data_IF_437420237336
#
_entry.id   IF_437420237336
#
_cell.length_a   1.000
_cell.length_b   1.000
_cell.length_c   1.000
_cell.angle_alpha   90.00
_cell.angle_beta   90.00
_cell.angle_gamma   90.00
#
_symmetry.space_group_name_H-M   'P 1'
#
loop_
_entity.id
_entity.type
_entity.pdbx_description
1 polymer ?
#
# COMPACT_ATOMS: atom_id res chain seq x y z
N UNK A 1 -0.30 59.35 67.31
CA UNK A 1 -1.59 59.92 66.58
C UNK A 1 -1.45 59.83 65.31
N UNK A 2 -2.64 59.49 64.50
CA UNK A 2 -3.14 58.94 63.46
C UNK A 2 -3.76 58.12 63.09
N UNK A 3 -5.38 58.08 63.16
CA UNK A 3 -6.43 56.95 62.55
C UNK A 3 -7.01 57.27 61.42
N UNK A 4 -6.80 55.93 60.46
CA UNK A 4 -7.06 55.78 59.37
C UNK A 4 -8.80 55.16 59.07
N UNK A 5 -9.51 56.01 58.30
CA UNK A 5 -10.76 55.74 58.23
C UNK A 5 -11.22 54.21 57.38
N UNK A 6 -12.57 53.55 57.64
CA UNK A 6 -13.17 53.02 56.95
C UNK A 6 -13.33 52.91 55.47
N UNK A 7 -13.68 52.24 54.90
CA UNK A 7 -13.89 51.32 53.14
C UNK A 7 -14.91 50.88 53.41
N UNK A 8 -16.24 50.70 53.27
CA UNK A 8 -17.26 49.74 53.02
C UNK A 8 -17.60 49.46 51.39
N UNK A 9 -17.95 48.42 51.84
CA UNK A 9 -18.03 47.62 50.40
C UNK A 9 -19.10 47.13 49.80
N UNK A 10 -19.75 47.61 49.31
CA UNK A 10 -21.06 47.52 48.19
C UNK A 10 -20.88 46.27 47.57
N UNK A 11 -22.10 45.39 47.55
CA UNK A 11 -22.38 44.18 46.57
C UNK A 11 -23.14 44.59 45.85
N UNK A 12 -22.57 44.31 44.50
CA UNK A 12 -22.96 44.17 43.35
C UNK A 12 -23.49 42.76 42.56
N UNK A 13 -24.37 42.41 42.36
CA UNK A 13 -25.24 41.40 42.57
C UNK A 13 -25.91 41.27 40.94
N UNK A 14 -24.64 40.65 40.09
CA UNK A 14 -24.98 40.34 38.94
C UNK A 14 -25.60 39.05 38.27
N UNK A 15 -26.72 39.84 37.52
CA UNK A 15 -27.57 38.61 37.27
C UNK A 15 -27.22 37.91 35.75
N UNK A 16 -26.91 36.40 35.70
CA UNK A 16 -26.49 36.21 34.91
C UNK A 16 -27.18 35.23 33.90
N UNK A 17 -27.78 35.72 32.87
CA UNK A 17 -28.72 34.97 31.85
C UNK A 17 -28.18 33.69 30.75
N UNK A 18 -28.60 32.92 31.43
CA UNK A 18 -28.06 31.67 30.81
C UNK A 18 -28.54 31.27 28.99
N UNK A 19 -28.06 32.10 28.18
CA UNK A 19 -27.70 31.55 26.91
C UNK A 19 -27.81 30.14 26.05
N UNK A 20 -28.84 30.15 26.09
CA UNK A 20 -28.76 27.89 25.35
C UNK A 20 -27.80 28.12 24.23
N UNK A 21 -26.89 28.01 23.81
CA UNK A 21 -26.11 27.86 22.90
C UNK A 21 -26.46 26.41 22.00
N UNK A 22 -27.12 26.88 21.21
CA UNK A 22 -27.80 25.53 20.24
C UNK A 22 -26.48 25.32 18.96
N UNK A 23 -25.86 24.09 19.33
CA UNK A 23 -24.95 23.73 18.67
C UNK A 23 -25.63 23.25 17.74
N UNK A 24 -25.67 23.79 16.29
CA UNK A 24 -25.77 23.80 14.99
C UNK A 24 -24.87 22.13 14.68
N UNK A 25 -25.24 21.11 14.45
CA UNK A 25 -24.68 20.03 14.09
C UNK A 25 -24.53 20.03 12.91
N UNK A 26 -23.57 20.40 12.64
CA UNK A 26 -22.86 20.48 11.12
C UNK A 26 -22.79 18.85 10.93
N UNK A 27 -23.61 18.31 10.00
CA UNK A 27 -24.00 17.13 9.39
C UNK A 27 -22.37 16.58 8.39
N UNK A 28 -21.55 16.54 8.69
CA UNK A 28 -20.45 15.84 7.82
C UNK A 28 -20.97 15.17 6.57
N UNK A 29 -20.96 15.55 5.78
CA UNK A 29 -21.23 15.29 4.33
C UNK A 29 -20.70 13.63 4.42
N UNK A 30 -21.26 12.64 4.31
CA UNK A 30 -21.30 11.58 3.75
C UNK A 30 -19.49 11.15 2.63
N UNK A 31 -18.89 10.76 2.91
CA UNK A 31 -17.62 10.33 1.90
C UNK A 31 -17.91 9.95 0.72
N UNK A 32 -17.93 10.55 -0.83
CA UNK A 32 -18.66 10.49 -1.78
C UNK A 32 -17.67 8.88 -2.43
N UNK A 33 -17.97 8.03 -3.15
CA UNK A 33 -17.53 7.43 -3.53
C UNK A 33 -16.34 7.76 -4.36
N UNK A 34 -15.46 6.29 -4.79
CA UNK A 34 -14.15 6.95 -5.85
C UNK A 34 -13.67 5.64 -6.04
N UNK A 35 -12.92 5.92 -7.35
CA UNK A 35 -11.98 4.85 -7.86
C UNK A 35 -10.53 4.81 -7.77
N UNK A 36 -9.73 3.43 -7.65
CA UNK A 36 -8.55 3.65 -7.82
C UNK A 36 -8.11 2.95 -8.87
N UNK A 37 -7.02 3.16 -9.46
CA UNK A 37 -6.59 2.02 -10.70
C UNK A 37 -5.28 1.14 -9.96
N UNK A 38 -5.53 -0.27 -10.50
CA UNK A 38 -4.01 -0.70 -9.92
C UNK A 38 -3.54 -1.44 -11.03
N UNK A 39 -1.99 -0.77 -11.68
CA UNK A 39 -1.81 -1.64 -13.07
C UNK A 39 -0.98 -3.08 -12.22
N UNK A 40 -1.14 -4.31 -13.05
CA UNK A 40 -0.47 -5.29 -13.29
C UNK A 40 0.74 -5.06 -13.52
N UNK A 41 1.67 -6.26 -12.89
CA UNK A 41 3.06 -6.14 -13.56
C UNK A 41 2.93 -6.31 -15.15
N UNK A 42 2.68 -5.14 -15.92
CA UNK A 42 2.64 -4.65 -17.39
C UNK A 42 3.36 -5.56 -18.07
N UNK A 43 4.52 -5.48 -17.71
CA UNK A 43 5.64 -6.41 -18.67
C UNK A 43 6.15 -8.01 -18.09
N UNK A 44 4.45 -8.25 -17.72
CA UNK A 44 4.37 -9.80 -17.96
C UNK A 44 4.53 -10.22 -19.12
N UNK A 45 3.47 -9.19 -19.96
CA UNK A 45 3.04 -9.41 -21.32
C UNK A 45 4.61 -9.40 -22.54
N UNK A 46 5.26 -8.71 -22.06
CA UNK A 46 6.60 -8.25 -22.71
C UNK A 46 7.55 -7.26 -22.18
N UNK A 47 8.51 -6.92 -22.42
CA UNK A 47 9.47 -5.76 -22.30
C UNK A 47 9.03 -4.54 -23.38
N UNK A 48 8.16 -4.40 -23.15
CA UNK A 48 7.42 -2.85 -24.75
C UNK A 48 7.51 -1.98 -23.27
N UNK A 49 7.76 -0.50 -23.48
CA UNK A 49 7.54 -0.07 -22.76
C UNK A 49 6.32 1.08 -23.25
N UNK A 50 5.40 0.70 -24.56
CA UNK A 50 4.32 1.31 -25.02
C UNK A 50 3.30 0.26 -24.18
N UNK A 51 3.87 -1.15 -23.82
CA UNK A 51 2.58 -1.57 -23.23
C UNK A 51 2.36 -0.62 -21.53
N UNK A 52 3.59 -0.05 -21.05
CA UNK A 52 3.40 0.50 -19.42
C UNK A 52 2.81 1.96 -19.81
N UNK A 53 3.14 2.49 -20.77
CA UNK A 53 2.31 3.47 -21.34
C UNK A 53 0.98 3.60 -22.01
N UNK A 54 0.19 2.23 -22.48
CA UNK A 54 -1.01 1.92 -22.80
C UNK A 54 -2.04 2.01 -20.85
N UNK A 55 -1.40 1.18 -20.83
CA UNK A 55 -1.57 0.78 -18.92
C UNK A 55 -2.12 1.88 -18.64
N UNK A 56 -0.98 3.08 -18.72
CA UNK A 56 -1.01 4.33 -17.62
C UNK A 56 -2.67 4.38 -18.46
N UNK A 57 -2.55 4.94 -19.40
CA UNK A 57 -3.31 5.78 -20.29
C UNK A 57 -4.53 4.79 -20.48
N UNK A 58 -4.83 3.43 -20.45
CA UNK A 58 -6.35 2.79 -20.25
C UNK A 58 -6.83 2.67 -18.70
N UNK A 59 -5.65 2.66 -18.02
CA UNK A 59 -5.77 2.72 -16.76
C UNK A 59 -6.49 4.72 -15.92
N UNK A 60 -6.23 5.32 -16.48
CA UNK A 60 -6.78 6.33 -16.27
C UNK A 60 -8.08 7.14 -16.69
N UNK A 61 -8.86 6.25 -17.54
CA UNK A 61 -10.23 7.02 -18.64
C UNK A 61 -11.11 7.04 -17.47
N UNK A 62 -11.20 6.07 -16.61
CA UNK A 62 -12.69 6.08 -14.94
C UNK A 62 -11.80 7.14 -14.27
N UNK A 63 -11.00 8.53 -14.17
CA UNK A 63 -10.43 9.25 -13.78
C UNK A 63 -10.30 8.65 -12.11
N UNK A 64 -9.36 7.56 -11.79
CA UNK A 64 -9.04 7.64 -10.22
C UNK A 64 -8.44 8.33 -9.18
N UNK A 65 -8.67 8.08 -8.44
CA UNK A 65 -7.91 9.65 -7.53
C UNK A 65 -6.40 8.90 -7.61
N UNK A 66 -5.98 8.14 -7.67
CA UNK A 66 -4.49 7.57 -8.08
C UNK A 66 -4.07 6.04 -8.84
N UNK A 67 -2.95 6.26 -8.94
CA UNK A 67 -2.95 4.50 -9.86
C UNK A 67 -1.40 4.18 -9.14
N UNK A 68 -1.86 2.69 -8.66
CA UNK A 68 -0.40 1.90 -8.23
C UNK A 68 -0.16 1.14 -9.09
N UNK A 69 0.95 0.91 -9.86
CA UNK A 69 1.82 0.32 -10.56
C UNK A 69 3.21 -0.39 -9.80
N UNK A 70 2.69 -2.05 -10.11
CA UNK A 70 3.53 -3.20 -9.12
C UNK A 70 4.19 -4.00 -9.77
N UNK A 71 5.75 -3.01 -10.24
CA UNK A 71 6.42 -3.44 -11.29
C UNK A 71 6.95 -2.69 -12.12
N UNK A 72 8.29 -2.54 -12.48
CA UNK A 72 8.49 -1.54 -12.78
C UNK A 72 9.49 -2.28 -14.25
N UNK A 73 9.79 -3.32 -14.62
CA UNK A 73 10.71 -4.01 -15.34
C UNK A 73 10.17 -5.31 -15.32
N UNK A 74 10.33 -5.94 -16.81
CA UNK A 74 10.45 -7.26 -17.12
C UNK A 74 11.21 -8.12 -16.50
N UNK A 75 10.97 -9.41 -15.86
CA UNK A 75 12.06 -10.74 -15.83
C UNK A 75 13.00 -10.51 -16.58
N UNK A 76 12.85 -10.47 -18.22
CA UNK A 76 14.13 -10.09 -19.25
C UNK A 76 15.01 -9.12 -19.19
N UNK A 77 14.46 -7.71 -18.87
CA UNK A 77 14.89 -6.61 -19.30
C UNK A 77 16.38 -6.35 -18.18
N UNK A 78 16.92 -5.92 -18.61
CA UNK A 78 18.48 -5.20 -17.80
C UNK A 78 18.16 -4.39 -16.43
N UNK A 79 18.54 -4.94 -15.47
CA UNK A 79 18.51 -3.86 -14.37
C UNK A 79 19.60 -3.02 -14.22
N UNK A 80 19.44 -2.02 -15.66
CA UNK A 80 20.36 -1.12 -16.16
C UNK A 80 19.53 0.20 -15.08
N UNK A 81 20.69 1.12 -14.81
CA UNK A 81 20.27 2.74 -14.54
C UNK A 81 20.03 3.60 -15.56
N UNK A 82 19.66 3.13 -16.76
CA UNK A 82 19.32 3.51 -18.19
C UNK A 82 17.71 2.79 -18.44
N UNK A 83 17.40 2.08 -17.82
CA UNK A 83 16.17 1.37 -17.82
C UNK A 83 15.33 2.08 -16.69
N UNK A 84 16.01 2.09 -15.78
CA UNK A 84 14.99 2.42 -14.26
C UNK A 84 14.32 4.00 -14.73
N UNK A 85 16.03 5.07 -15.25
CA UNK A 85 15.39 6.26 -15.50
C UNK A 85 14.16 6.59 -16.79
N UNK A 86 14.42 5.89 -17.97
CA UNK A 86 13.59 5.59 -19.01
C UNK A 86 11.80 5.30 -18.28
N UNK A 87 12.11 4.04 -17.09
CA UNK A 87 10.55 3.83 -16.62
C UNK A 87 10.48 5.03 -16.09
N UNK A 88 11.23 5.69 -15.25
CA UNK A 88 10.74 7.10 -14.27
C UNK A 88 9.97 8.13 -15.49
N UNK A 89 10.68 8.25 -16.56
CA UNK A 89 10.40 9.52 -16.94
C UNK A 89 8.61 9.05 -17.46
N UNK A 90 8.44 7.51 -18.06
CA UNK A 90 7.21 6.81 -18.43
C UNK A 90 6.18 7.44 -17.48
N UNK A 91 6.36 7.03 -16.13
CA UNK A 91 5.21 7.19 -14.81
C UNK A 91 5.05 8.53 -14.78
N UNK A 92 6.23 9.67 -14.99
CA UNK A 92 6.13 10.92 -14.15
C UNK A 92 5.20 11.40 -14.95
N UNK A 93 4.92 10.90 -16.65
CA UNK A 93 3.82 11.41 -17.34
C UNK A 93 2.49 10.82 -17.33
N UNK A 94 2.44 10.56 -16.03
CA UNK A 94 1.36 9.89 -16.03
C UNK A 94 0.43 10.98 -15.47
N UNK A 95 -1.37 11.01 -15.72
CA UNK A 95 -2.13 12.38 -15.91
C UNK A 95 -2.43 11.98 -14.84
N UNK A 96 -2.56 11.37 -13.53
CA UNK A 96 -2.70 10.70 -12.31
C UNK A 96 -1.53 10.29 -11.42
N UNK A 97 -1.81 10.95 -9.80
CA UNK A 97 -1.05 10.48 -9.06
C UNK A 97 -0.73 9.02 -9.32
N UNK A 98 0.93 8.32 -9.20
CA UNK A 98 1.39 7.13 -9.84
C UNK A 98 2.00 6.70 -8.70
N UNK A 99 1.62 5.96 -7.78
CA UNK A 99 2.61 5.07 -6.77
C UNK A 99 3.22 3.91 -6.92
N UNK A 100 4.62 3.37 -7.19
CA UNK A 100 5.19 2.38 -7.62
C UNK A 100 5.53 1.97 -6.03
N UNK A 101 4.62 0.11 -6.41
CA UNK A 101 5.23 -1.03 -5.41
C UNK A 101 6.44 -1.84 -6.47
N UNK A 102 7.53 -2.03 -5.80
CA UNK A 102 8.36 -2.73 -6.35
C UNK A 102 8.15 -4.29 -6.59
N UNK A 103 8.70 -4.88 -7.79
CA UNK A 103 8.44 -6.20 -7.87
C UNK A 103 10.28 -6.92 -7.70
N UNK A 104 9.77 -8.39 -7.46
CA UNK A 104 11.07 -9.09 -7.32
C UNK A 104 11.59 -9.17 -8.46
N UNK A 105 11.00 -8.83 -9.54
CA UNK A 105 11.71 -8.65 -11.00
C UNK A 105 12.64 -7.35 -11.00
N UNK A 106 11.89 -6.59 -10.65
CA UNK A 106 12.99 -5.37 -10.68
C UNK A 106 14.33 -5.22 -10.19
N UNK A 107 14.35 -6.27 -8.58
CA UNK A 107 15.74 -6.60 -8.47
C UNK A 107 16.32 -7.80 -7.10
N UNK A 108 15.09 -8.46 -7.18
CA UNK A 108 15.72 -9.83 -6.34
C UNK A 108 15.83 -10.57 -7.25
N UNK A 109 15.48 -10.99 -8.79
CA UNK A 109 15.86 -11.28 -9.98
C UNK A 109 17.26 -10.94 -10.56
N UNK A 110 17.36 -9.86 -10.29
CA UNK A 110 18.55 -9.09 -10.78
C UNK A 110 20.24 -9.37 -10.89
N UNK A 111 20.95 -9.91 -12.12
CA UNK A 111 21.86 -10.56 -11.90
C UNK A 111 22.94 -9.66 -12.75
N UNK A 112 24.24 -9.53 -12.29
CA UNK A 112 25.44 -9.45 -13.13
C UNK A 112 25.73 -9.42 -13.88
N UNK A 113 26.78 -9.04 -14.71
CA UNK A 113 27.47 -9.39 -16.16
C UNK A 113 28.26 -10.86 -15.57
N UNK A 114 28.23 -10.99 -14.68
CA UNK A 114 29.04 -12.33 -14.16
C UNK A 114 28.02 -13.30 -13.73
N UNK A 115 27.28 -13.29 -13.74
CA UNK A 115 26.27 -14.17 -13.53
C UNK A 115 25.41 -13.75 -12.17
N UNK A 116 26.14 -13.28 -11.19
CA UNK A 116 25.95 -12.81 -9.68
C UNK A 116 24.66 -11.99 -9.31
N UNK A 117 24.00 -12.45 -7.96
CA UNK A 117 23.35 -11.92 -7.77
C UNK A 117 23.51 -10.23 -7.44
N UNK A 118 23.11 -9.14 -7.95
CA UNK A 118 23.04 -7.62 -7.73
C UNK A 118 22.03 -6.90 -7.08
N UNK A 119 21.24 -8.05 -6.28
CA UNK A 119 19.66 -7.71 -5.89
C UNK A 119 19.83 -6.06 -4.71
N UNK A 120 20.25 -6.50 -3.87
CA UNK A 120 20.23 -5.06 -2.15
C UNK A 120 21.07 -3.65 -2.91
N UNK A 121 22.08 -3.78 -3.98
CA UNK A 121 22.46 -2.63 -4.90
C UNK A 121 21.41 -2.22 -5.73
N UNK A 122 20.85 -2.66 -6.86
CA UNK A 122 19.45 -2.46 -7.55
C UNK A 122 18.26 -2.07 -6.30
N UNK A 123 18.02 -2.59 -5.66
CA UNK A 123 17.01 -1.83 -4.25
C UNK A 123 17.21 -0.65 -3.68
N UNK A 124 18.31 -0.45 -3.91
CA UNK A 124 19.49 0.57 -3.27
C UNK A 124 18.73 2.12 -4.20
N UNK A 125 19.31 1.21 -5.77
CA UNK A 125 19.17 2.13 -6.79
C UNK A 125 18.07 2.73 -7.53
N UNK A 126 16.87 2.14 -6.94
CA UNK A 126 15.74 1.97 -6.90
C UNK A 126 14.85 2.93 -6.10
N UNK A 127 15.54 2.69 -5.00
CA UNK A 127 14.82 3.69 -4.08
C UNK A 127 15.29 5.38 -4.50
N UNK A 128 16.81 5.49 -4.69
CA UNK A 128 17.40 6.59 -4.90
C UNK A 128 16.18 7.23 -6.39
N UNK A 129 15.76 6.33 -7.03
CA UNK A 129 15.00 6.79 -8.45
C UNK A 129 13.75 6.91 -8.47
N UNK A 130 13.37 5.84 -7.91
CA UNK A 130 11.53 6.25 -7.57
C UNK A 130 11.06 6.55 -5.68
N UNK A 131 11.88 7.10 -5.14
CA UNK A 131 10.87 7.34 -3.87
C UNK A 131 12.27 8.34 -2.82
N UNK A 132 12.78 9.64 -4.03
CA UNK A 132 13.67 10.41 -3.79
C UNK A 132 12.84 11.41 -2.37
N UNK A 133 11.35 11.43 -2.36
CA UNK A 133 11.09 12.34 -1.82
C UNK A 133 9.79 11.62 -1.35
N UNK A 134 8.66 12.51 -0.10
CA UNK A 134 7.40 11.79 0.41
C UNK A 134 5.92 12.14 -0.30
N UNK A 135 6.67 11.99 -2.06
CA UNK A 135 5.35 12.51 -2.79
C UNK A 135 5.43 11.30 -3.75
N UNK A 136 4.99 11.23 -4.81
CA UNK A 136 4.11 10.07 -5.94
C UNK A 136 4.33 10.32 -6.92
N UNK A 137 4.65 9.57 -7.77
CA UNK A 137 5.19 10.30 -9.68
C UNK A 137 3.76 10.73 -10.19
N UNK A 138 3.88 11.16 -11.09
CA UNK A 138 2.99 11.68 -11.81
C UNK A 138 2.74 13.14 -12.25
N UNK A 139 2.13 14.05 -12.86
CA UNK A 139 1.86 15.41 -13.24
C UNK A 139 0.94 15.82 -11.95
N UNK A 140 0.38 15.11 -11.14
CA UNK A 140 -0.37 15.52 -9.73
C UNK A 140 0.05 14.73 -8.95
N UNK A 141 1.30 14.66 -8.01
CA UNK A 141 1.78 14.12 -7.53
C UNK A 141 0.82 14.41 -5.66
N UNK A 142 0.84 13.12 -4.84
CA UNK A 142 -0.04 12.87 -3.77
C UNK A 142 1.51 13.31 -2.45
N UNK A 143 0.83 13.46 -1.79
CA UNK A 143 1.83 13.34 -0.30
C UNK A 143 1.68 12.10 0.52
N UNK A 144 2.35 11.20 1.05
CA UNK A 144 3.44 9.72 0.85
C UNK A 144 3.79 9.65 2.85
N UNK A 145 3.51 9.11 3.49
CA UNK A 145 4.09 8.93 4.54
C UNK A 145 4.86 7.81 4.15
N UNK A 146 6.06 7.66 4.16
CA UNK A 146 7.15 6.52 3.95
C UNK A 146 7.75 5.77 5.39
N UNK A 147 8.00 4.23 5.67
CA UNK A 147 8.23 3.59 6.62
C UNK A 147 9.58 3.96 6.57
N UNK A 148 10.79 5.20 5.58
CA UNK A 148 11.57 5.71 6.20
C UNK A 148 11.88 6.97 7.21
N UNK A 149 10.39 7.61 7.13
CA UNK A 149 10.25 8.45 8.29
C UNK A 149 10.94 7.94 9.31
N UNK A 150 10.32 6.56 9.90
CA UNK A 150 11.32 6.03 10.94
C UNK A 150 12.53 6.06 11.29
N UNK A 151 13.48 6.46 12.59
CA UNK A 151 15.11 6.24 12.21
C UNK A 151 15.66 5.10 11.72
N UNK A 152 14.69 4.34 12.72
CA UNK A 152 15.05 2.46 12.51
C UNK A 152 14.82 1.97 11.62
N UNK A 153 13.92 2.32 10.73
CA UNK A 153 13.93 1.56 8.98
C UNK A 153 14.13 3.20 8.04
N UNK A 154 15.00 3.49 7.88
CA UNK A 154 15.58 4.71 6.63
C UNK A 154 15.56 4.51 5.68
N UNK A 155 16.26 3.22 5.84
CA UNK A 155 16.63 1.94 4.43
C UNK A 155 15.41 1.57 3.70
N UNK A 156 13.92 2.13 3.99
CA UNK A 156 12.67 1.33 3.67
C UNK A 156 11.63 2.23 2.80
N UNK A 157 12.26 3.32 2.10
CA UNK A 157 11.37 4.40 1.31
C UNK A 157 10.24 3.56 0.29
N UNK A 158 10.22 2.53 0.00
CA UNK A 158 9.18 1.90 -0.58
C UNK A 158 8.16 1.55 -0.12
N UNK A 159 8.33 1.32 1.02
CA UNK A 159 7.25 1.13 1.89
C UNK A 159 6.30 2.69 2.31
N UNK A 160 5.10 3.02 1.73
CA UNK A 160 4.43 4.14 1.69
C UNK A 160 3.19 3.84 2.34
N UNK A 161 2.43 4.57 3.13
CA UNK A 161 0.79 4.65 3.17
C UNK A 161 0.57 5.99 3.05
N UNK A 162 -0.95 6.29 2.67
CA UNK A 162 -1.69 7.35 2.15
C UNK A 162 -3.22 7.43 2.36
N UNK A 163 -3.91 8.09 2.44
CA UNK A 163 -5.28 8.27 2.89
C UNK A 163 -6.26 8.53 1.90
N UNK A 164 -7.52 8.34 0.85
CA UNK A 164 -8.50 8.42 0.66
C UNK A 164 -9.75 8.44 1.09
N UNK A 165 -10.95 9.40 1.85
CA UNK A 165 -11.47 9.54 2.32
C UNK A 165 -11.41 8.06 3.15
N UNK A 166 -12.61 6.84 3.83
CA UNK A 166 -12.12 6.31 4.69
C UNK A 166 -11.56 5.34 5.01
N UNK A 167 -10.31 5.06 3.62
CA UNK A 167 -9.30 3.91 3.15
C UNK A 167 -8.23 4.75 3.48
N UNK A 168 -7.34 3.76 3.90
CA UNK A 168 -5.74 3.61 4.76
C UNK A 168 -5.48 3.00 2.81
N UNK A 169 -4.46 3.24 2.60
CA UNK A 169 -3.63 2.46 1.08
C UNK A 169 -1.85 2.37 1.62
N UNK A 170 -1.51 1.31 1.57
CA UNK A 170 0.10 1.33 1.47
C UNK A 170 0.67 0.33 0.54
N UNK A 171 1.77 0.51 0.57
CA UNK A 171 2.76 -0.70 -0.22
C UNK A 171 3.39 -1.41 0.92
N UNK A 172 3.86 -2.51 0.09
CA UNK A 172 4.55 -3.26 0.85
C UNK A 172 5.18 -4.02 0.12
N UNK A 173 6.65 -3.87 0.37
CA UNK A 173 7.86 -4.93 -0.57
C UNK A 173 8.19 -6.07 0.04
N UNK A 174 7.13 -7.25 -0.75
CA UNK A 174 6.69 -8.15 -0.01
C UNK A 174 6.94 -9.00 -1.65
N UNK A 175 8.46 -9.07 -2.39
CA UNK A 175 8.48 -9.63 -3.66
C UNK A 175 8.01 -10.94 -4.10
N UNK A 176 7.51 -11.52 -5.22
CA UNK A 176 7.27 -12.89 -5.29
C UNK A 176 8.26 -13.83 -5.53
N UNK A 177 8.21 -14.78 -5.85
CA UNK A 177 9.08 -15.65 -5.58
C UNK A 177 9.57 -16.10 -4.41
N UNK A 178 8.62 -16.68 -3.35
CA UNK A 178 8.70 -16.86 -1.87
C UNK A 178 9.93 -15.73 -0.69
N UNK A 179 9.03 -14.56 -1.49
CA UNK A 179 9.37 -13.70 -0.56
C UNK A 179 11.22 -13.43 -0.24
N UNK A 180 11.60 -13.54 -1.60
CA UNK A 180 13.21 -13.60 -1.34
C UNK A 180 14.28 -14.92 -0.70
N UNK A 181 13.33 -15.25 -0.18
CA UNK A 181 13.69 -16.55 1.12
C UNK A 181 14.43 -17.27 0.13
N UNK A 182 15.71 -17.05 0.52
CA UNK A 182 17.07 -18.51 0.46
C UNK A 182 17.03 -19.41 1.11
N UNK A 183 16.88 -21.38 0.67
CA UNK A 183 17.09 -22.10 1.32
C UNK A 183 18.62 -22.09 1.96
N UNK A 184 19.54 -21.58 0.61
CA UNK A 184 20.88 -22.14 1.06
C UNK A 184 22.09 -21.31 1.22
N UNK A 185 22.92 -21.58 2.49
CA UNK A 185 24.32 -21.03 2.32
C UNK A 185 24.63 -19.80 3.72
N UNK A 186 24.26 -19.36 4.08
CA UNK A 186 24.19 -18.15 5.11
C UNK A 186 22.71 -17.65 5.54
N UNK A 187 23.21 -16.46 6.19
CA UNK A 187 22.13 -15.27 7.15
C UNK A 187 21.70 -14.56 5.31
N UNK A 188 20.02 -14.64 6.08
CA UNK A 188 19.10 -14.29 4.57
C UNK A 188 19.08 -12.99 5.64
N UNK A 189 20.29 -12.00 5.37
CA UNK A 189 19.84 -10.82 6.18
C UNK A 189 19.00 -9.92 5.48
N UNK A 190 18.80 -9.44 4.78
CA UNK A 190 17.81 -8.90 3.59
C UNK A 190 16.68 -9.56 3.96
N UNK A 191 16.35 -10.75 3.68
CA UNK A 191 14.86 -11.36 3.83
C UNK A 191 14.56 -11.00 5.25
N UNK A 192 15.99 -10.90 6.45
CA UNK A 192 15.60 -11.16 8.26
C UNK A 192 15.46 -9.49 8.27
N UNK A 193 16.19 -8.46 8.23
CA UNK A 193 16.12 -7.22 8.29
C UNK A 193 14.49 -6.58 7.53
N UNK A 194 14.06 -6.81 6.34
CA UNK A 194 12.79 -6.39 5.94
C UNK A 194 11.63 -7.26 6.44
N UNK A 195 11.79 -8.37 6.96
CA UNK A 195 10.90 -9.36 7.59
C UNK A 195 10.73 -8.17 8.95
N UNK A 196 11.56 -7.95 9.34
CA UNK A 196 11.42 -6.52 11.36
C UNK A 196 10.87 -5.35 10.33
N UNK A 197 10.97 -4.88 9.32
CA UNK A 197 10.79 -3.63 8.89
C UNK A 197 9.32 -3.99 8.19
N UNK A 198 9.03 -4.60 7.54
CA UNK A 198 7.50 -5.20 7.60
C UNK A 198 6.48 -5.78 8.69
N UNK A 199 7.02 -6.00 9.44
CA UNK A 199 6.24 -6.28 10.89
C UNK A 199 5.48 -5.59 11.72
N UNK A 200 6.74 -4.44 11.47
CA UNK A 200 6.53 -2.74 12.15
C UNK A 200 6.11 -1.60 10.99
N UNK A 201 6.14 -1.97 10.05
CA UNK A 201 4.83 -1.38 9.29
C UNK A 201 3.49 -1.36 9.09
N UNK A 202 3.15 -3.41 9.30
CA UNK A 202 1.52 -3.82 9.18
C UNK A 202 1.20 -3.20 10.83
N UNK A 203 2.24 -3.14 11.74
CA UNK A 203 1.39 -3.11 12.93
C UNK A 203 1.02 -1.30 13.16
N UNK A 204 1.69 -0.56 12.59
CA UNK A 204 1.43 0.77 12.39
C UNK A 204 0.22 1.08 12.04
N UNK A 205 0.09 0.52 11.10
CA UNK A 205 -0.83 0.46 9.66
C UNK A 205 -2.15 0.53 10.12
N UNK A 206 -1.69 -0.80 10.61
CA UNK A 206 -3.47 -1.02 11.50
C UNK A 206 -3.99 -0.22 12.53
N UNK A 207 -3.11 0.00 14.01
CA UNK A 207 -2.98 0.89 15.08
C UNK A 207 -3.50 2.28 14.43
N UNK A 208 -2.80 2.57 13.46
CA UNK A 208 -3.32 3.84 12.54
C UNK A 208 -5.00 3.67 12.35
N UNK A 209 -5.09 3.01 11.29
CA UNK A 209 -6.43 2.74 10.71
C UNK A 209 -7.43 2.49 11.80
N UNK A 210 -6.71 1.79 12.99
CA UNK A 210 -8.07 1.63 14.03
C UNK A 210 -8.24 2.91 14.99
N UNK A 211 -6.82 3.71 15.43
CA UNK A 211 -6.95 5.18 16.00
C UNK A 211 -8.09 6.29 15.10
N UNK A 212 -7.84 5.75 13.78
CA UNK A 212 -8.58 7.41 13.19
C UNK A 212 -10.14 6.29 12.42
N UNK A 213 -10.23 5.09 12.63
CA UNK A 213 -11.82 4.86 12.80
C UNK A 213 -11.89 4.51 11.15
N UNK A 214 -11.01 4.03 10.70
CA UNK A 214 -11.04 3.76 8.82
C UNK A 214 -11.99 2.75 9.05
N UNK A 215 -12.73 2.61 7.66
CA UNK A 215 -13.84 1.92 7.09
C UNK A 215 -12.55 0.18 6.37
N UNK A 216 -11.66 0.83 5.84
CA UNK A 216 -10.83 -0.22 5.09
C UNK A 216 -9.59 -0.01 4.83
N UNK A 217 -8.73 -0.69 4.79
CA UNK A 217 -7.24 -1.04 4.70
C UNK A 217 -6.66 -1.76 3.51
N UNK A 218 -6.00 -1.47 2.46
CA UNK A 218 -5.53 -1.59 1.29
C UNK A 218 -4.04 -1.93 1.23
N UNK A 219 -3.60 -3.16 1.00
CA UNK A 219 -2.25 -3.11 0.84
C UNK A 219 -1.91 -3.81 -0.42
N UNK A 220 -0.95 -3.05 -0.99
CA UNK A 220 -0.31 -3.67 -2.25
C UNK A 220 0.83 -3.97 -2.69
N UNK A 221 1.74 -5.79 -2.47
CA UNK A 221 2.32 -6.16 -2.72
C UNK A 221 2.76 -6.50 -4.32
N UNK A 222 3.95 -7.12 -4.33
CA UNK A 222 3.97 -8.50 -5.88
C UNK A 222 3.52 -10.14 -5.66
N UNK A 223 4.45 -10.23 -4.48
CA UNK A 223 4.01 -11.80 -3.84
C UNK A 223 2.38 -11.77 -3.05
N UNK A 224 2.26 -12.77 -3.06
CA UNK A 224 0.64 -13.19 -2.32
C UNK A 224 1.43 -13.92 -1.11
N UNK A 225 0.80 -13.38 -0.13
CA UNK A 225 0.93 -14.29 1.44
C UNK A 225 0.24 -15.12 1.35
N UNK A 226 -1.38 -15.25 0.76
CA UNK A 226 -1.69 -16.56 0.84
C UNK A 226 -2.28 -16.10 2.39
N UNK A 227 -2.99 -14.81 2.71
CA UNK A 227 -3.52 -14.79 3.91
C UNK A 227 -4.77 -14.82 3.98
N UNK A 228 -5.72 -14.93 2.56
CA UNK A 228 -6.92 -15.30 2.37
C UNK A 228 -7.33 -16.39 2.46
N UNK A 229 -6.58 -17.30 2.16
CA UNK A 229 -6.58 -19.07 2.11
C UNK A 229 -6.80 -19.81 3.45
N UNK A 230 -7.73 -20.92 3.48
CA UNK A 230 -7.94 -21.56 4.21
C UNK A 230 -6.61 -22.49 4.55
N UNK A 231 -5.28 -22.62 6.00
CA UNK A 231 -4.52 -23.65 5.69
C UNK A 231 -4.64 -25.10 5.42
N UNK A 232 -4.36 -25.37 4.28
CA UNK A 232 -4.84 -27.12 4.06
C UNK A 232 -3.81 -27.82 5.19
N UNK A 233 -4.36 -28.41 5.97
CA UNK A 233 -3.81 -29.40 7.14
C UNK A 233 -3.21 -30.37 5.91
N UNK A 234 -1.60 -30.53 5.65
CA UNK A 234 -1.53 -31.31 5.00
C UNK A 234 -0.34 -32.29 5.61
N UNK A 235 -0.80 -33.55 6.23
CA UNK A 235 0.33 -34.14 7.07
C UNK A 235 1.53 -34.08 6.95
N UNK A 236 2.26 -33.55 5.85
CA UNK A 236 3.41 -33.45 5.07
C UNK A 236 3.56 -31.83 5.35
N UNK A 237 3.15 -31.11 5.95
CA UNK A 237 3.27 -29.87 5.86
C UNK A 237 4.26 -28.77 6.57
N UNK A 238 5.06 -29.71 7.77
CA UNK A 238 5.86 -29.42 8.40
C UNK A 238 7.30 -29.21 8.30
N UNK A 239 7.31 -29.65 6.68
CA UNK A 239 8.94 -29.48 5.93
C UNK A 239 8.76 -27.99 4.98
N UNK A 240 7.38 -28.14 4.39
CA UNK A 240 6.97 -27.10 3.59
C UNK A 240 6.93 -25.56 4.16
N UNK A 241 6.71 -25.72 5.81
CA UNK A 241 6.56 -24.12 6.60
C UNK A 241 7.88 -23.49 6.82
N UNK A 242 8.96 -24.99 7.06
CA UNK A 242 10.68 -24.35 7.13
C UNK A 242 11.34 -23.81 5.83
N UNK A 243 10.24 -23.31 4.59
CA UNK A 243 10.69 -22.97 3.07
C UNK A 243 10.08 -21.83 2.99
N UNK A 244 8.76 -21.73 3.60
CA UNK A 244 7.89 -20.68 3.49
C UNK A 244 8.25 -18.96 3.63
N UNK A 245 8.19 -18.41 3.32
CA UNK A 245 9.10 -16.61 3.14
C UNK A 245 7.84 -16.26 3.38
N UNK A 246 6.55 -16.36 3.31
CA UNK A 246 5.58 -15.61 3.56
C UNK A 246 4.97 -15.99 5.49
N UNK A 247 5.31 -17.05 5.96
CA UNK A 247 4.94 -17.87 6.90
C UNK A 247 4.41 -16.44 7.68
N UNK A 248 5.27 -15.96 8.48
CA UNK A 248 5.25 -14.95 9.16
C UNK A 248 4.19 -13.68 8.99
N UNK A 249 4.66 -13.12 7.76
CA UNK A 249 3.75 -11.79 7.06
C UNK A 249 2.35 -12.39 7.20
N UNK A 250 1.95 -13.87 6.97
CA UNK A 250 0.51 -14.03 6.69
C UNK A 250 -0.19 -14.41 8.07
N UNK A 251 0.76 -15.04 9.11
CA UNK A 251 0.44 -15.47 9.95
C UNK A 251 -0.11 -13.55 11.12
N UNK A 252 0.79 -12.84 10.36
CA UNK A 252 0.56 -11.62 11.60
C UNK A 252 -0.38 -10.77 10.78
N UNK A 253 -0.67 -10.79 8.81
CA UNK A 253 -1.72 -10.27 8.16
C UNK A 253 -3.27 -10.30 9.16
N UNK A 254 -3.40 -12.07 8.84
CA UNK A 254 -4.70 -12.28 9.91
C UNK A 254 -4.90 -12.38 11.10
N UNK A 255 -3.98 -12.29 11.93
CA UNK A 255 -4.19 -12.14 13.06
C UNK A 255 -4.26 -10.25 13.35
N UNK A 256 -3.89 -9.44 12.67
CA UNK A 256 -4.08 -8.11 12.50
C UNK A 256 -5.60 -7.63 12.00
N UNK A 257 -5.95 -8.50 10.72
CA UNK A 257 -7.62 -8.16 10.12
C UNK A 257 -8.27 -8.52 11.29
N UNK A 258 -8.50 -9.38 12.16
CA UNK A 258 -9.36 -10.52 12.73
C UNK A 258 -9.57 -9.46 14.01
N UNK A 259 -8.40 -8.40 14.07
CA UNK A 259 -8.52 -7.50 15.23
C UNK A 259 -9.20 -6.05 14.56
N UNK A 260 -9.20 -5.43 13.23
CA UNK A 260 -9.22 -4.65 12.94
C UNK A 260 -11.12 -5.27 12.22
N UNK A 261 -12.01 -3.80 12.72
CA UNK A 261 -13.17 -3.99 12.76
C UNK A 261 -13.85 -3.40 10.42
N UNK A 262 -13.11 -2.80 9.89
CA UNK A 262 -13.19 -2.51 8.65
C UNK A 262 -12.67 -3.75 8.17
N UNK A 263 -12.76 -3.27 6.57
CA UNK A 263 -12.61 -4.08 5.30
C UNK A 263 -10.93 -4.08 4.87
N UNK A 264 -9.77 -5.53 4.38
CA UNK A 264 -8.48 -5.42 4.08
C UNK A 264 -8.39 -5.71 2.97
N UNK A 265 -8.50 -5.60 2.32
CA UNK A 265 -7.79 -5.72 0.70
C UNK A 265 -6.60 -6.19 0.46
N UNK A 266 -5.84 -7.47 0.19
CA UNK A 266 -4.84 -7.50 -0.29
C UNK A 266 -4.78 -7.76 -2.05
N UNK A 267 -4.02 -6.89 -2.76
CA UNK A 267 -3.57 -6.87 -3.66
C UNK A 267 -2.57 -6.92 -4.42
N UNK A 268 -2.04 -7.67 -5.29
CA UNK A 268 -0.69 -8.44 -5.72
C UNK A 268 -0.52 -8.61 -7.08
N UNK A 269 0.62 -9.08 -7.59
CA UNK A 269 0.56 -9.41 -8.41
C UNK A 269 0.43 -11.05 -9.04
N UNK A 270 -0.01 -12.04 -8.44
CA UNK A 270 0.12 -13.05 -8.61
C UNK A 270 -1.24 -13.84 -9.55
N UNK A 271 -2.30 -12.56 -9.99
CA UNK A 271 -3.24 -13.21 -10.59
C UNK A 271 -2.94 -13.74 -11.60
N UNK A 272 -3.61 -14.78 -12.35
CA UNK A 272 -3.88 -15.51 -13.76
C UNK A 272 -4.37 -14.80 -14.35
N UNK A 273 -3.73 -13.99 -15.70
CA UNK A 273 -4.05 -13.47 -16.46
C UNK A 273 -5.17 -14.21 -17.78
N UNK A 274 -5.62 -15.18 -17.47
CA UNK A 274 -6.03 -15.94 -18.48
C UNK A 274 -7.82 -16.24 -17.59
N UNK A 275 -7.59 -15.69 -16.10
CA UNK A 275 -9.38 -15.82 -15.82
C UNK A 275 -9.80 -14.27 -15.45
N UNK A 276 -11.02 -13.70 -15.46
CA UNK A 276 -11.19 -12.26 -15.34
C UNK A 276 -10.58 -12.53 -13.28
N UNK A 277 -10.63 -11.43 -13.66
CA UNK A 277 -10.39 -10.58 -12.38
C UNK A 277 -11.48 -11.06 -11.25
N UNK A 278 -11.00 -11.32 -9.80
CA UNK A 278 -12.23 -11.51 -9.23
C UNK A 278 -11.28 -11.24 -7.37
N UNK A 279 -12.80 -10.65 -6.88
CA UNK A 279 -12.15 -10.22 -5.35
C UNK A 279 -12.92 -11.41 -4.43
N UNK A 280 -12.18 -12.35 -3.93
CA UNK A 280 -12.66 -13.64 -2.84
C UNK A 280 -12.13 -12.60 -1.48
N UNK A 281 -12.90 -13.43 -0.74
CA UNK A 281 -13.40 -12.64 1.19
C UNK A 281 -13.40 -13.96 2.04
N UNK A 282 -12.14 -13.70 2.91
CA UNK A 282 -12.51 -14.55 3.91
C UNK A 282 -12.83 -13.44 5.11
N UNK A 283 -14.06 -13.54 5.77
CA UNK A 283 -14.51 -12.51 6.75
C UNK A 283 -14.53 -11.25 6.14
N UNK A 284 -13.30 -10.48 6.78
CA UNK A 284 -13.14 -9.10 6.37
C UNK A 284 -11.72 -9.45 5.92
N UNK A 285 -11.19 -9.99 5.75
CA UNK A 285 -9.99 -9.83 4.38
C UNK A 285 -10.30 -10.35 2.87
N UNK A 286 -10.07 -9.78 2.05
CA UNK A 286 -10.00 -9.71 0.98
C UNK A 286 -8.92 -10.01 0.29
N UNK A 287 -8.98 -10.62 -0.75
CA UNK A 287 -7.87 -10.94 -1.70
C UNK A 287 -7.82 -10.30 -3.46
N UNK A 288 -7.11 -9.41 -4.35
CA UNK A 288 -7.75 -9.37 -5.97
C UNK A 288 -6.26 -9.63 -6.38
N UNK A 289 -6.30 -10.68 -6.73
CA UNK A 289 -4.77 -11.10 -7.58
C UNK A 289 -5.01 -10.27 -9.20
N UNK A 290 -3.59 -8.75 -9.45
CA UNK A 290 -4.14 -8.72 -10.65
C UNK A 290 -3.54 -9.51 -12.03
N UNK A 291 -3.94 -9.67 -12.94
CA UNK A 291 -3.67 -10.14 -14.50
C UNK A 291 -2.26 -9.65 -14.89
N UNK A 292 -2.04 -9.00 -16.44
CA UNK A 292 -1.32 -8.59 -17.24
C UNK A 292 -1.76 -6.95 -17.25
N UNK A 293 -2.86 -6.68 -17.00
CA UNK A 293 -3.06 -5.73 -17.33
C UNK A 293 -3.86 -4.61 -16.18
N UNK A 294 -4.61 -3.83 -16.27
CA UNK A 294 -4.84 -3.12 -15.29
C UNK A 294 -5.88 -3.42 -14.25
N UNK A 295 -6.48 -2.96 -13.10
CA UNK A 295 -7.86 -3.13 -12.51
C UNK A 295 -8.35 -1.78 -11.67
N UNK A 296 -9.52 -1.41 -12.08
CA UNK A 296 -10.01 -0.57 -11.53
C UNK A 296 -10.82 -0.96 -9.95
N UNK A 297 -10.73 -0.58 -8.89
CA UNK A 297 -11.61 -0.78 -8.19
C UNK A 297 -12.12 0.23 -7.46
N UNK A 298 -13.43 0.07 -7.45
CA UNK A 298 -14.91 0.85 -6.85
C UNK A 298 -14.37 1.44 -5.47
N UNK A 299 -14.07 1.77 -4.59
CA UNK A 299 -14.47 1.97 -2.74
C UNK A 299 -15.80 3.07 -2.73
N UNK A 300 -16.68 2.63 -2.22
CA UNK A 300 -18.48 3.01 -1.58
C UNK A 300 -18.18 3.12 -0.45
N UNK A 301 -17.70 4.36 0.40
CA UNK A 301 -17.98 4.33 1.98
C UNK A 301 -19.49 4.36 2.12
N UNK A 302 -19.12 3.74 3.66
CA UNK A 302 -20.32 3.34 4.40
C UNK A 302 -21.06 2.52 3.58
N UNK A 303 -20.90 1.28 2.62
CA UNK A 303 -21.48 0.49 2.62
C UNK A 303 -20.79 -0.96 2.54
N UNK A 304 -21.75 -2.12 3.36
CA UNK A 304 -21.04 -3.14 3.23
C UNK A 304 -19.84 -4.03 2.34
N UNK A 305 -20.39 -3.74 0.85
CA UNK A 305 -19.09 -4.16 0.09
C UNK A 305 -18.44 -2.55 -0.30
N UNK A 306 -17.53 -1.97 0.86
CA UNK A 306 -16.40 -1.53 0.51
C UNK A 306 -15.48 -1.23 -0.79
N UNK A 307 -15.13 -2.61 -1.24
CA UNK A 307 -14.48 -2.89 -1.98
C UNK A 307 -15.25 -3.52 -3.56
N UNK A 308 -15.34 -3.38 -4.45
CA UNK A 308 -15.77 -3.65 -5.62
C UNK A 308 -15.00 -3.09 -6.99
N UNK A 309 -15.06 -4.38 -7.86
CA UNK A 309 -14.18 -4.23 -9.25
C UNK A 309 -15.02 -3.10 -9.84
N UNK A 310 -14.46 -2.48 -10.47
CA UNK A 310 -15.21 -1.41 -11.56
C UNK A 310 -15.76 -1.90 -12.63
N UNK A 311 -16.98 -2.05 -13.38
CA UNK A 311 -17.09 -2.24 -14.48
C UNK A 311 -16.66 -2.03 -15.34
N UNK A 312 -16.06 -3.09 -16.07
CA UNK A 312 -15.44 -3.30 -17.57
C UNK A 312 -15.49 -2.17 -18.71
N UNK A 313 -15.84 -1.48 -19.11
CA UNK A 313 -15.49 -0.75 -20.05
C UNK A 313 -16.05 -1.42 -21.24
N UNK A 314 -17.36 -1.34 -21.58
CA UNK A 314 -17.42 -2.27 -22.51
C UNK A 314 -17.12 -1.36 -23.96
N UNK A 315 -16.48 -2.47 -24.86
CA UNK A 315 -15.53 -2.51 -25.92
C UNK A 315 -16.36 -1.24 -26.77
#
# INVERSE_FOLDING_TARGET
>A
MAASPAFGAAARTGSAAAGKSAAAGATAKAPRAFVFSAIGHAFKAGADEALLKRAITEASQDKPVFIVATGIKAAGEPCSDKLYAQRKEVLDESPRPIIVSPAGTDWTACRNSAGRSNAIERLNRIREVFYPSNESLGLQPLVLTRLSATAKFRSYAENAYWEHGPVLFATLNLPAQNNHFLQEAGRNSEFEDRLVANRAWLHRLFALAQRRGVEGIVLFSDGDPGAHVEESFSLLGGFSEKQDGYTQVRKQLRALAEKFKGKVLLVDNQGDAKTPPAMTWRGNLGHLGLGVEWETVRVQPGSANLFSLGEEAAP
#
